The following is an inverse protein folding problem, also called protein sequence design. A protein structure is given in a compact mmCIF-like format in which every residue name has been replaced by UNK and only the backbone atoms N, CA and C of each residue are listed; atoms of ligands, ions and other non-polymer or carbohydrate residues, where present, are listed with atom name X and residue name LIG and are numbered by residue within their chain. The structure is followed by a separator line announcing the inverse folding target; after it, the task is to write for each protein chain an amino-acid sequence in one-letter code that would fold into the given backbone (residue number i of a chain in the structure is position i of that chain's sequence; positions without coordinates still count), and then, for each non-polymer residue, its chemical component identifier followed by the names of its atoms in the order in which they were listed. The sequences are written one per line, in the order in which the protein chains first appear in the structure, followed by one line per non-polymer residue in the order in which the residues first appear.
data_IF_945855254122
#
_entry.id   IF_945855254122
#
_cell.length_a   1.000
_cell.length_b   1.000
_cell.length_c   1.000
_cell.angle_alpha   90.00
_cell.angle_beta   90.00
_cell.angle_gamma   90.00
#
_symmetry.space_group_name_H-M   'P 1'
#
loop_
_entity.id
_entity.type
_entity.pdbx_description
1 polymer ?
#
# COMPACT_ATOMS: atom_id res chain seq x y z
N UNK A 1 -6.13 -4.63 20.12
CA UNK A 1 -6.93 -3.31 19.77
C UNK A 1 -5.44 -2.05 20.34
N UNK A 2 -5.50 -1.08 19.21
CA UNK A 2 -4.63 -0.04 19.32
C UNK A 2 -4.54 0.54 20.87
N UNK A 3 -3.17 1.01 21.73
CA UNK A 3 -4.20 1.70 22.96
C UNK A 3 -3.87 3.35 22.12
N UNK A 4 -5.27 3.67 22.68
CA UNK A 4 -5.91 4.89 22.26
C UNK A 4 -5.08 6.40 23.14
N UNK A 5 -4.12 5.71 24.24
CA UNK A 5 -3.16 6.30 24.44
C UNK A 5 -1.52 7.17 23.62
N UNK A 6 -1.20 5.59 23.37
CA UNK A 6 -0.04 5.67 22.12
C UNK A 6 -0.43 6.41 20.59
N UNK A 7 -1.53 6.05 20.17
CA UNK A 7 -2.43 7.04 19.27
C UNK A 7 -2.53 8.74 19.81
N UNK A 8 -2.58 9.17 20.85
CA UNK A 8 -3.12 10.15 20.87
C UNK A 8 -1.33 10.89 21.37
N UNK A 9 -0.54 10.41 21.78
CA UNK A 9 1.07 10.27 22.00
C UNK A 9 1.87 10.65 20.61
N UNK A 10 1.41 10.18 19.58
CA UNK A 10 1.62 10.22 18.11
C UNK A 10 1.17 11.56 17.44
N UNK A 11 -0.25 11.62 17.51
CA UNK A 11 -0.39 12.84 16.94
C UNK A 11 0.22 14.23 17.50
N UNK A 12 -0.05 13.58 19.04
CA UNK A 12 0.79 15.47 19.80
C UNK A 12 2.38 15.65 19.81
N UNK A 13 3.08 14.25 19.57
CA UNK A 13 4.57 14.16 18.39
C UNK A 13 4.48 14.92 17.60
N UNK A 14 3.53 14.65 16.59
CA UNK A 14 3.24 15.13 15.11
C UNK A 14 3.28 16.84 15.40
N UNK A 15 2.40 17.37 15.81
CA UNK A 15 2.13 18.57 16.13
C UNK A 15 3.04 19.37 16.82
N UNK A 16 4.10 18.74 17.74
CA UNK A 16 5.89 19.26 17.98
C UNK A 16 6.89 19.82 16.51
N UNK A 17 6.59 18.48 16.03
CA UNK A 17 7.31 18.30 14.63
C UNK A 17 6.42 19.07 13.87
N UNK A 18 5.06 19.53 13.88
CA UNK A 18 4.39 20.81 12.64
C UNK A 18 3.87 21.83 13.64
N UNK A 19 4.08 22.42 14.17
CA UNK A 19 3.54 23.39 15.09
C UNK A 19 2.88 24.24 14.34
N UNK A 20 2.30 24.43 12.93
CA UNK A 20 1.08 25.10 12.11
C UNK A 20 0.03 23.76 11.95
N UNK A 21 0.39 22.81 12.70
CA UNK A 21 -0.97 22.08 12.67
C UNK A 21 -2.00 21.96 13.49
N UNK A 22 -3.33 22.39 13.76
CA UNK A 22 -3.90 23.46 14.27
C UNK A 22 -4.75 21.85 15.41
N UNK A 23 -5.06 20.99 14.25
CA UNK A 23 -5.46 19.61 14.83
C UNK A 23 -5.41 18.57 14.17
N UNK A 24 -5.46 17.65 15.13
CA UNK A 24 -5.04 15.94 14.53
C UNK A 24 -5.88 14.88 15.27
N UNK A 25 -6.32 14.17 14.04
CA UNK A 25 -7.35 12.88 14.48
C UNK A 25 -6.98 11.59 13.97
N UNK A 26 -7.03 10.57 14.31
CA UNK A 26 -6.98 9.01 13.85
C UNK A 26 -8.41 8.57 14.08
N UNK A 27 -9.00 8.21 12.63
CA UNK A 27 -10.61 7.66 12.48
C UNK A 27 -9.99 6.52 11.86
N UNK A 28 -11.07 5.13 11.81
CA UNK A 28 -11.63 4.36 11.03
C UNK A 28 -11.88 4.37 9.90
N UNK A 29 -11.56 3.47 8.42
CA UNK A 29 -12.45 4.02 7.55
C UNK A 29 -13.58 4.16 6.78
N UNK A 30 -14.20 3.81 8.39
CA UNK A 30 -15.34 3.98 8.42
C UNK A 30 -16.22 5.11 8.81
N UNK A 31 -15.23 6.36 9.43
CA UNK A 31 -15.47 7.32 10.02
C UNK A 31 -15.63 7.10 11.85
N UNK A 32 -15.23 6.27 12.21
CA UNK A 32 -15.20 6.26 14.03
C UNK A 32 -13.72 6.65 14.09
N UNK A 33 -13.60 7.92 15.57
CA UNK A 33 -12.74 8.34 16.15
C UNK A 33 -12.06 7.30 16.80
N UNK A 34 -10.68 7.02 16.55
CA UNK A 34 -10.06 6.38 17.18
C UNK A 34 -8.72 7.20 18.52
N UNK A 35 -8.55 8.24 17.72
CA UNK A 35 -7.77 9.22 18.99
C UNK A 35 -8.05 10.64 18.18
N UNK A 36 -8.03 11.51 19.32
CA UNK A 36 -7.75 12.95 18.26
C UNK A 36 -7.26 14.24 19.77
N UNK A 37 -6.26 14.59 19.06
CA UNK A 37 -5.50 16.44 19.73
C UNK A 37 -6.59 17.59 18.25
N UNK A 38 -7.75 17.96 18.50
CA UNK A 38 -8.12 18.92 17.63
C UNK A 38 -9.17 19.74 18.01
N UNK A 39 -8.44 20.62 19.25
CA UNK A 39 -9.17 21.59 20.04
C UNK A 39 -10.36 22.33 18.66
N UNK A 40 -11.29 22.59 19.34
CA UNK A 40 -12.02 23.49 19.08
C UNK A 40 -13.05 22.62 17.93
N UNK A 41 -12.66 21.81 17.74
CA UNK A 41 -13.45 20.97 16.11
C UNK A 41 -14.53 19.94 16.95
N UNK A 42 -15.40 19.40 16.40
CA UNK A 42 -15.60 18.34 16.86
C UNK A 42 -15.36 17.04 15.92
N UNK A 43 -15.15 15.96 16.47
CA UNK A 43 -13.58 15.44 15.80
C UNK A 43 -14.54 13.82 14.96
N UNK A 44 -15.42 13.70 15.65
CA UNK A 44 -17.05 12.61 14.85
C UNK A 44 -17.21 13.10 13.98
N UNK A 45 -17.52 14.67 13.41
CA UNK A 45 -18.09 15.08 12.17
C UNK A 45 -16.80 15.07 11.15
N UNK A 46 -15.67 15.95 11.37
CA UNK A 46 -14.50 15.12 11.05
C UNK A 46 -14.38 14.03 10.19
N UNK A 47 -14.56 12.73 11.20
CA UNK A 47 -14.02 11.29 11.08
C UNK A 47 -15.33 10.87 9.90
N UNK A 48 -16.47 11.34 10.14
CA UNK A 48 -17.47 11.19 9.44
C UNK A 48 -17.47 11.90 7.52
N UNK A 49 -17.12 12.85 7.85
CA UNK A 49 -16.63 13.77 6.21
C UNK A 49 -15.77 12.71 5.67
N UNK A 50 -14.00 12.61 6.18
CA UNK A 50 -13.36 11.90 5.76
C UNK A 50 -13.48 10.74 5.73
N UNK A 51 -14.25 10.15 5.87
CA UNK A 51 -15.28 8.47 6.15
C UNK A 51 -15.47 8.56 4.16
N UNK A 52 -16.80 9.83 4.19
CA UNK A 52 -17.27 9.70 2.86
C UNK A 52 -16.18 10.51 1.81
N UNK A 53 -15.30 11.40 2.44
CA UNK A 53 -14.20 11.85 1.01
C UNK A 53 -13.23 10.77 0.60
N UNK A 54 -13.08 9.70 1.41
CA UNK A 54 -12.33 8.87 1.19
C UNK A 54 -12.80 7.74 0.28
N UNK A 55 -14.03 7.74 0.70
CA UNK A 55 -15.08 6.81 -0.51
C UNK A 55 -15.16 7.53 -1.83
N UNK A 56 -15.38 8.89 -1.65
CA UNK A 56 -15.02 9.56 -3.21
C UNK A 56 -13.66 9.14 -3.47
N UNK A 57 -12.70 9.34 -2.71
CA UNK A 57 -11.55 9.46 -3.61
C UNK A 57 -10.84 7.96 -4.11
N UNK A 58 -11.29 7.54 -3.30
CA UNK A 58 -11.08 5.78 -3.78
C UNK A 58 -11.70 5.48 -5.03
N UNK A 59 -13.25 6.14 -5.52
CA UNK A 59 -13.46 5.79 -6.88
C UNK A 59 -12.93 7.09 -7.63
N UNK A 60 -12.37 7.78 -7.93
CA UNK A 60 -11.98 8.99 -8.47
C UNK A 60 -9.98 8.07 -8.88
N UNK A 61 -9.88 7.50 -7.74
CA UNK A 61 -8.29 6.99 -8.42
C UNK A 61 -8.63 5.78 -8.82
N UNK A 62 -9.59 5.26 -8.85
CA UNK A 62 -9.89 3.69 -9.80
C UNK A 62 -10.05 4.51 -11.21
N UNK A 63 -11.21 5.58 -11.40
CA UNK A 63 -11.81 5.83 -12.31
C UNK A 63 -10.62 6.26 -13.64
N UNK A 64 -9.34 6.80 -12.51
CA UNK A 64 -8.60 7.76 -12.93
C UNK A 64 -7.43 6.70 -13.01
N UNK A 65 -7.38 5.82 -12.80
CA UNK A 65 -6.07 3.92 -12.99
C UNK A 65 -4.85 4.75 -11.65
N UNK A 66 -5.05 5.58 -10.94
CA UNK A 66 -3.70 5.74 -10.24
C UNK A 66 -4.11 4.98 -9.06
N UNK A 67 -4.05 4.01 -8.68
CA UNK A 67 -4.81 2.98 -7.85
C UNK A 67 -4.96 3.20 -6.72
N UNK A 68 -4.70 2.98 -5.63
CA UNK A 68 -4.92 2.66 -4.42
C UNK A 68 -4.76 4.54 -3.51
N UNK A 69 -5.64 4.85 -3.05
CA UNK A 69 -5.69 6.29 -2.06
C UNK A 69 -4.14 5.97 -1.26
N UNK A 70 -4.11 6.77 -1.22
CA UNK A 70 -2.53 7.38 -0.48
C UNK A 70 -2.47 8.68 0.61
N UNK A 71 -2.98 9.39 0.25
CA UNK A 71 -3.46 10.84 0.77
C UNK A 71 -4.36 12.42 -0.01
N UNK A 72 -5.34 13.00 0.49
CA UNK A 72 -6.13 13.96 -0.32
C UNK A 72 -5.17 15.56 0.61
N UNK A 73 -5.41 16.24 -0.03
CA UNK A 73 -4.91 17.59 0.48
C UNK A 73 -5.65 19.14 0.06
N UNK A 74 -6.54 18.99 0.90
CA UNK A 74 -6.94 20.17 0.69
C UNK A 74 -6.87 21.67 0.75
N UNK A 75 -7.16 22.20 0.22
CA UNK A 75 -6.66 23.98 0.69
C UNK A 75 -8.05 24.78 0.74
N UNK A 76 -7.98 25.10 1.80
CA UNK A 76 -9.38 26.26 2.21
C UNK A 76 -9.19 27.46 2.15
N UNK A 77 -9.73 28.81 1.97
CA UNK A 77 -9.32 30.37 2.47
C UNK A 77 -8.79 30.38 3.90
N UNK A 78 -8.44 29.48 4.84
CA UNK A 78 -8.14 29.93 6.04
C UNK A 78 -7.01 28.25 6.64
N UNK A 79 -6.78 27.62 5.04
CA UNK A 79 -5.46 26.54 5.64
C UNK A 79 -5.88 25.22 4.88
N UNK A 80 -5.59 24.20 5.54
CA UNK A 80 -5.33 23.38 5.06
C UNK A 80 -5.93 21.83 5.51
N UNK A 81 -6.49 20.93 5.25
CA UNK A 81 -7.10 19.40 5.39
C UNK A 81 -6.28 18.32 5.19
N UNK A 82 -5.38 17.42 5.66
CA UNK A 82 -4.51 16.50 5.14
C UNK A 82 -4.85 14.95 5.84
N UNK A 83 -5.57 14.22 4.77
CA UNK A 83 -6.15 13.18 5.37
C UNK A 83 -4.63 12.24 4.51
N UNK A 84 -4.19 10.96 5.55
CA UNK A 84 -3.02 9.97 4.88
C UNK A 84 -4.37 8.35 5.43
N UNK A 85 -3.45 7.81 4.48
CA UNK A 85 -3.98 5.87 4.79
C UNK A 85 -2.74 5.90 5.98
N UNK A 86 -3.41 4.87 6.74
CA UNK A 86 -2.71 4.80 8.30
C UNK A 86 -2.81 2.96 8.21
N UNK A 87 -2.19 2.41 7.09
CA UNK A 87 -2.76 0.99 7.02
C UNK A 87 -3.94 0.97 6.41
N UNK A 88 -5.05 -0.42 6.47
CA UNK A 88 -6.08 -0.83 5.83
C UNK A 88 -7.37 -0.20 6.46
N UNK A 89 -7.05 0.07 7.97
CA UNK A 89 -7.90 0.14 8.60
C UNK A 89 -8.27 1.07 9.55
N UNK A 90 -7.45 2.34 9.25
CA UNK A 90 -7.14 3.20 9.72
C UNK A 90 -6.47 4.88 8.51
N UNK A 91 -7.03 6.09 9.35
CA UNK A 91 -6.64 7.53 8.37
C UNK A 91 -6.63 8.25 9.38
N UNK A 92 -5.52 9.05 9.06
CA UNK A 92 -4.74 10.71 10.07
C UNK A 92 -5.15 11.78 9.19
N UNK A 93 -6.18 12.07 9.83
CA UNK A 93 -6.21 13.06 9.17
C UNK A 93 -6.04 15.21 10.27
N UNK A 94 -5.13 15.78 9.31
CA UNK A 94 -4.60 16.89 9.90
C UNK A 94 -5.37 18.53 9.32
N UNK A 95 -5.57 18.93 10.08
CA UNK A 95 -5.79 20.22 9.66
C UNK A 95 -4.72 21.69 10.56
N UNK A 96 -4.63 22.38 9.15
CA UNK A 96 -3.30 23.02 9.37
C UNK A 96 -3.33 24.40 8.83
N UNK A 97 -2.53 25.87 9.60
CA UNK A 97 -3.03 27.15 9.16
C UNK A 97 -2.65 27.06 7.68
N UNK A 98 -2.67 28.56 7.29
CA UNK A 98 -2.71 28.77 5.77
C UNK A 98 -0.85 28.83 5.00
N UNK A 99 0.12 29.27 6.23
CA UNK A 99 0.97 29.64 6.48
C UNK A 99 2.17 28.65 6.27
N UNK A 100 1.48 27.06 6.77
CA UNK A 100 1.64 25.95 6.59
C UNK A 100 3.01 25.64 5.87
N UNK A 101 4.16 24.73 5.67
CA UNK A 101 4.75 24.29 5.07
C UNK A 101 4.42 22.55 4.35
N UNK A 102 3.98 23.01 3.57
CA UNK A 102 3.13 22.07 2.57
C UNK A 102 4.60 20.35 2.59
N UNK A 103 5.31 20.97 2.26
CA UNK A 103 6.32 19.45 2.17
C UNK A 103 6.63 19.08 3.47
N UNK A 104 6.68 20.04 4.56
CA UNK A 104 7.02 19.41 5.90
C UNK A 104 5.55 18.76 6.45
N UNK A 105 4.49 19.22 5.81
CA UNK A 105 3.36 18.92 6.44
C UNK A 105 2.95 16.80 5.82
N UNK A 106 3.31 17.17 4.58
CA UNK A 106 3.63 15.57 3.94
C UNK A 106 4.46 15.05 4.71
N UNK A 107 5.80 15.14 4.39
CA UNK A 107 6.98 14.52 5.64
C UNK A 107 6.52 13.89 6.93
N UNK A 108 5.67 14.61 7.64
CA UNK A 108 5.43 14.18 9.25
C UNK A 108 4.55 13.39 9.07
N UNK A 109 3.57 13.71 8.22
CA UNK A 109 1.75 13.17 7.86
C UNK A 109 2.27 11.72 7.49
N UNK A 110 2.98 11.33 6.59
CA UNK A 110 3.09 10.34 5.74
C UNK A 110 4.08 9.69 7.06
N UNK A 111 5.01 10.35 7.49
CA UNK A 111 5.66 9.14 8.84
C UNK A 111 4.92 8.91 9.98
N UNK A 112 4.06 9.98 10.57
CA UNK A 112 3.19 9.70 11.48
C UNK A 112 2.23 8.19 10.80
N UNK A 113 1.71 8.51 9.47
CA UNK A 113 0.58 7.87 8.97
C UNK A 113 1.31 6.46 9.13
N UNK A 114 2.13 6.59 8.45
CA UNK A 114 3.15 4.62 9.15
C UNK A 114 2.88 3.95 10.18
N UNK A 115 3.56 5.09 10.69
CA UNK A 115 3.55 4.62 12.77
C UNK A 115 1.48 4.47 13.41
N UNK A 116 1.11 5.25 12.81
CA UNK A 116 -0.14 4.90 13.03
C UNK A 116 -0.78 3.29 12.47
N UNK A 117 -0.77 3.36 11.10
CA UNK A 117 -1.28 1.54 10.89
C UNK A 117 -0.27 0.73 11.54
N UNK A 118 1.05 0.87 11.92
CA UNK A 118 1.59 0.06 12.85
C UNK A 118 1.01 -0.34 14.05
N UNK A 119 0.10 0.61 14.96
CA UNK A 119 -0.47 0.77 15.66
C UNK A 119 -2.18 0.04 16.19
N UNK A 120 -2.25 0.52 14.61
CA UNK A 120 -3.74 0.18 14.41
C UNK A 120 -4.31 -1.35 13.56
N UNK A 121 -2.94 -1.77 13.24
CA UNK A 121 -2.43 -3.37 12.50
C UNK A 121 -3.58 -4.45 13.76
N UNK A 122 -4.50 -5.12 12.68
CA UNK A 122 -4.45 -6.41 14.00
C UNK A 122 -3.27 -6.99 14.21
N UNK A 123 -3.59 -7.67 15.71
CA UNK A 123 -2.20 -8.16 15.80
C UNK A 123 -1.76 -9.58 14.65
N UNK A 124 -0.97 -9.74 13.92
CA UNK A 124 -0.98 -10.52 12.79
C UNK A 124 -0.83 -12.23 13.06
N UNK A 125 -1.96 -12.41 12.91
CA UNK A 125 -2.73 -13.89 12.78
C UNK A 125 -1.11 -14.22 11.78
N UNK A 126 -0.33 -14.85 12.49
CA UNK A 126 1.35 -15.46 11.74
C UNK A 126 0.44 -16.42 10.79
N UNK A 127 0.56 -15.66 9.04
CA UNK A 127 -0.05 -16.64 8.24
C UNK A 127 0.58 -18.21 8.19
N UNK A 128 0.48 -19.30 7.82
CA UNK A 128 0.92 -20.13 7.79
C UNK A 128 1.84 -20.46 7.12
N UNK A 129 3.15 -20.39 7.18
CA UNK A 129 4.30 -20.13 6.36
C UNK A 129 3.60 -21.17 4.75
N UNK A 130 3.98 -20.07 3.83
CA UNK A 130 3.60 -20.75 2.54
C UNK A 130 4.56 -22.22 2.11
N UNK A 131 3.71 -23.25 1.63
CA UNK A 131 4.58 -24.32 1.63
C UNK A 131 5.74 -23.96 0.11
N UNK A 132 6.74 -24.32 0.75
CA UNK A 132 8.03 -23.96 -0.22
C UNK A 132 7.73 -24.25 -1.15
N UNK A 133 8.26 -24.06 -2.51
CA UNK A 133 8.18 -25.26 -3.91
C UNK A 133 9.00 -26.30 -3.59
N UNK A 134 8.67 -27.00 -3.79
CA UNK A 134 9.39 -28.64 -3.79
C UNK A 134 9.87 -28.87 -4.89
N UNK A 135 11.73 -28.64 -4.78
CA UNK A 135 12.31 -28.49 -6.42
C UNK A 135 11.91 -30.02 -6.50
N UNK A 136 11.38 -31.10 -7.34
CA UNK A 136 11.85 -32.15 -7.87
C UNK A 136 13.17 -32.27 -8.47
N UNK A 137 14.41 -32.44 -7.51
CA UNK A 137 15.52 -32.73 -7.93
C UNK A 137 15.40 -34.32 -9.21
N UNK A 138 15.98 -34.20 -10.09
CA UNK A 138 15.82 -35.14 -11.12
C UNK A 138 16.89 -36.58 -10.61
N UNK A 139 16.12 -37.13 -10.69
CA UNK A 139 16.24 -38.94 -10.13
C UNK A 139 17.44 -39.40 -11.45
N UNK A 140 18.66 -39.29 -10.85
CA UNK A 140 19.60 -39.80 -11.05
C UNK A 140 19.80 -41.17 -11.07
N UNK A 141 19.32 -41.76 -12.34
CA UNK A 141 19.43 -43.40 -12.71
C UNK A 141 21.14 -43.23 -13.03
N UNK A 142 21.21 -44.39 -12.28
CA UNK A 142 23.18 -44.63 -12.54
C UNK A 142 23.27 -46.11 -13.28
N UNK A 143 23.52 -45.97 -14.30
CA UNK A 143 24.67 -47.19 -15.09
C UNK A 143 23.45 -48.55 -14.93
N UNK A 144 23.57 -48.84 -16.81
CA UNK A 144 24.32 -50.41 -16.95
C UNK A 144 24.77 -50.47 -18.44
N UNK A 145 25.77 -50.68 -18.37
CA UNK A 145 26.21 -50.84 -20.58
C UNK A 145 26.05 -52.64 -20.83
N UNK A 146 25.81 -52.51 -21.84
CA UNK A 146 25.60 -53.52 -22.73
C UNK A 146 25.51 -52.97 -24.22
N UNK A 147 26.82 -53.73 -24.42
CA UNK A 147 27.05 -54.03 -26.18
C UNK A 147 26.07 -54.52 -26.64
N UNK A 148 25.50 -54.60 -27.55
CA UNK A 148 25.07 -55.14 -29.26
C UNK A 148 25.01 -54.80 -30.21
N UNK A 149 26.28 -55.08 -30.96
CA UNK A 149 26.22 -54.85 -32.77
C UNK A 149 24.83 -55.19 -33.10
N UNK A 150 24.23 -54.79 -34.50
CA UNK A 150 23.79 -55.40 -35.47
C UNK A 150 23.53 -54.25 -36.89
N UNK A 151 24.42 -53.63 -37.71
CA UNK A 151 24.05 -53.54 -38.82
C UNK A 151 22.95 -53.30 -39.21
N UNK A 152 22.36 -52.58 -40.37
CA UNK A 152 22.06 -52.40 -41.32
C UNK A 152 20.31 -51.06 -41.77
N UNK A 153 20.82 -50.25 -42.16
CA UNK A 153 19.98 -49.24 -42.93
C UNK A 153 20.31 -47.91 -43.32
N UNK A 154 20.74 -47.82 -44.71
CA UNK A 154 21.04 -46.57 -45.97
C UNK A 154 20.51 -45.43 -45.44
N UNK A 155 21.28 -43.95 -45.59
CA UNK A 155 20.83 -42.86 -45.18
C UNK A 155 20.22 -42.05 -46.68
N UNK A 156 19.19 -41.48 -46.24
CA UNK A 156 18.48 -40.60 -47.00
C UNK A 156 18.45 -39.34 -46.50
N UNK A 157 18.92 -38.65 -48.01
CA UNK A 157 19.01 -37.16 -47.90
C UNK A 157 18.50 -36.32 -49.37
N UNK A 158 18.42 -35.34 -49.57
CA UNK A 158 17.46 -34.60 -49.60
C UNK A 158 16.81 -34.01 -50.56
N UNK A 159 16.05 -33.41 -51.50
CA UNK A 159 16.63 -31.67 -51.04
C UNK A 159 15.21 -30.86 -51.01
N UNK A 160 15.99 -29.29 -51.45
CA UNK A 160 15.67 -28.20 -51.79
C UNK A 160 14.03 -27.36 -51.31
N UNK A 161 14.79 -26.05 -50.20
CA UNK A 161 14.09 -24.79 -50.58
C UNK A 161 12.79 -24.35 -51.50
N UNK A 162 11.69 -23.28 -51.04
CA UNK A 162 11.90 -21.79 -51.30
C UNK A 162 11.27 -21.29 -50.57
N UNK A 163 12.14 -20.04 -50.45
CA UNK A 163 11.42 -18.89 -49.21
C UNK A 163 10.18 -17.88 -50.63
N UNK A 164 9.38 -17.37 -49.63
CA UNK A 164 8.88 -15.90 -50.65
C UNK A 164 8.34 -15.13 -49.19
N UNK A 165 8.72 -13.86 -49.35
CA UNK A 165 8.49 -12.54 -48.98
C UNK A 165 7.84 -11.74 -48.07
N UNK A 166 8.03 -11.03 -47.43
CA UNK A 166 6.89 -10.05 -46.75
C UNK A 166 5.97 -9.17 -47.44
N UNK A 167 4.85 -8.53 -46.52
CA UNK A 167 4.16 -7.96 -47.19
C UNK A 167 4.39 -6.15 -47.53
N UNK A 168 3.64 -5.75 -48.38
CA UNK A 168 3.66 -4.59 -48.52
C UNK A 168 2.57 -3.69 -47.72
#
# INVERSE_FOLDING_TARGET
MADQGELLAELQRLRVRVPQVTGALVASVDGLVLAHDAPGVEPEGVAALTATALGVTQRLSDATEQGAFRELLVRGAAGYVATYAAGDTAVLTLLAEDRVNVGRLHLEGRRSSTRIGELTAPPEEEAPPEPTPRVRGRARARTASTTTTTETGLPVRPPTNVPTQPMR
#
